data_IF_739491209628
#
_entry.id   IF_739491209628
#
_cell.length_a   1.000
_cell.length_b   1.000
_cell.length_c   1.000
_cell.angle_alpha   90.00
_cell.angle_beta   90.00
_cell.angle_gamma   90.00
#
_symmetry.space_group_name_H-M   'P 1'
#
loop_
_entity.id
_entity.type
_entity.pdbx_description
1 polymer ?
#
# COMPACT_ATOMS: atom_id res chain seq x y z
N UNK A 1 78.24 -34.99 48.58
CA UNK A 1 78.42 -34.64 46.83
C UNK A 1 76.94 -33.96 46.75
N UNK A 2 77.02 -32.64 46.28
CA UNK A 2 75.53 -31.25 46.41
C UNK A 2 75.36 -31.36 44.85
N UNK A 3 74.21 -31.82 44.26
CA UNK A 3 73.91 -31.77 43.19
C UNK A 3 73.18 -30.27 43.01
N UNK A 4 73.76 -29.28 41.73
CA UNK A 4 73.03 -28.22 41.71
C UNK A 4 72.25 -28.49 40.50
N UNK A 5 71.15 -28.17 40.99
CA UNK A 5 69.82 -27.89 40.28
C UNK A 5 69.96 -26.46 39.29
N UNK A 6 69.45 -26.65 37.70
CA UNK A 6 70.15 -26.02 36.76
C UNK A 6 69.00 -24.36 36.62
N UNK A 7 69.28 -23.06 36.97
CA UNK A 7 68.47 -22.41 37.16
C UNK A 7 67.82 -22.04 35.71
N UNK A 8 67.86 -22.74 34.22
CA UNK A 8 67.81 -22.32 32.75
C UNK A 8 66.41 -22.44 32.78
N UNK A 9 64.76 -22.63 33.17
CA UNK A 9 63.97 -22.86 32.81
C UNK A 9 62.78 -21.56 33.06
N UNK A 10 63.26 -20.39 34.00
CA UNK A 10 62.53 -19.17 34.28
C UNK A 10 62.48 -18.14 32.95
N UNK A 11 63.70 -18.72 32.34
CA UNK A 11 64.05 -17.60 30.96
C UNK A 11 62.58 -18.08 29.65
N UNK A 12 62.26 -19.26 29.38
CA UNK A 12 61.47 -19.75 28.15
C UNK A 12 60.07 -19.58 28.94
N UNK A 13 59.95 -19.57 29.99
CA UNK A 13 58.28 -19.39 30.82
C UNK A 13 58.11 -17.95 30.48
N UNK A 14 59.40 -16.88 30.09
CA UNK A 14 58.41 -15.74 30.02
C UNK A 14 58.42 -15.17 28.39
N UNK A 15 58.98 -15.96 27.82
CA UNK A 15 59.17 -15.35 26.19
C UNK A 15 57.68 -16.57 26.09
N UNK A 16 57.28 -17.51 26.23
CA UNK A 16 56.14 -18.36 26.37
C UNK A 16 54.87 -17.24 26.75
N UNK A 17 54.53 -16.58 27.81
CA UNK A 17 53.59 -15.76 28.47
C UNK A 17 53.43 -14.52 27.46
N UNK A 18 55.03 -13.83 26.81
CA UNK A 18 54.97 -12.64 25.71
C UNK A 18 54.33 -12.87 24.97
N UNK A 19 54.82 -14.27 24.12
CA UNK A 19 54.09 -14.46 22.79
C UNK A 19 52.40 -15.18 22.91
N UNK A 20 51.73 -15.82 23.97
CA UNK A 20 50.43 -15.68 24.04
C UNK A 20 50.06 -14.21 24.24
N UNK A 21 50.74 -12.97 25.17
CA UNK A 21 49.96 -12.12 24.97
C UNK A 21 49.61 -11.55 23.87
N UNK A 22 50.80 -11.31 23.03
CA UNK A 22 50.97 -11.19 21.83
C UNK A 22 50.07 -11.50 20.71
N UNK A 23 49.22 -13.19 20.77
CA UNK A 23 48.56 -13.94 19.71
C UNK A 23 46.92 -13.18 20.43
N UNK A 24 47.18 -13.47 21.23
CA UNK A 24 45.90 -12.43 22.32
C UNK A 24 45.37 -11.16 21.59
N UNK A 25 46.56 -9.84 22.24
CA UNK A 25 46.32 -8.70 21.51
C UNK A 25 45.97 -9.12 19.92
N UNK A 26 46.70 -9.53 18.80
CA UNK A 26 46.24 -9.42 17.37
C UNK A 26 45.11 -10.15 17.04
N UNK A 27 44.34 -10.92 17.74
CA UNK A 27 43.25 -11.20 17.57
C UNK A 27 42.27 -10.44 17.46
N UNK A 28 42.29 -8.85 19.51
CA UNK A 28 41.71 -8.38 19.35
C UNK A 28 41.35 -7.24 18.31
N UNK A 29 42.50 -6.95 17.84
CA UNK A 29 42.64 -5.82 16.30
C UNK A 29 42.26 -6.38 15.25
N UNK A 30 42.16 -7.67 15.10
CA UNK A 30 41.91 -8.25 13.82
C UNK A 30 39.89 -7.98 13.86
N UNK A 31 39.44 -8.44 15.19
CA UNK A 31 38.12 -7.90 15.61
C UNK A 31 37.60 -7.11 15.32
N UNK A 32 38.66 -5.56 15.98
CA UNK A 32 37.78 -4.44 15.90
C UNK A 32 38.01 -3.79 14.26
N UNK A 33 38.73 -4.45 13.72
CA UNK A 33 38.75 -4.11 12.24
C UNK A 33 37.77 -4.91 11.13
N UNK A 34 37.30 -5.86 11.68
CA UNK A 34 36.07 -6.67 10.80
C UNK A 34 34.94 -5.94 12.04
N UNK A 35 34.71 -5.72 12.98
CA UNK A 35 33.78 -5.14 13.03
C UNK A 35 33.24 -3.03 13.41
N UNK A 36 34.00 -2.76 12.41
CA UNK A 36 34.26 -1.14 11.85
C UNK A 36 33.91 -1.12 10.79
N UNK A 37 33.02 -2.36 9.76
CA UNK A 37 33.33 -2.49 8.57
C UNK A 37 31.91 -2.96 8.01
N UNK A 38 31.34 -3.81 8.69
CA UNK A 38 29.58 -4.22 8.31
C UNK A 38 28.71 -3.97 8.57
N UNK A 39 28.83 -2.60 7.51
CA UNK A 39 27.50 -2.35 6.87
C UNK A 39 26.47 -3.71 6.18
N UNK A 40 25.48 -4.09 7.10
CA UNK A 40 24.60 -4.48 6.51
C UNK A 40 23.65 -3.91 5.55
N UNK A 41 24.08 -3.98 4.64
CA UNK A 41 23.23 -3.19 2.92
C UNK A 41 22.27 -4.42 2.85
N UNK A 42 21.19 -3.98 3.13
CA UNK A 42 19.96 -4.83 3.14
C UNK A 42 19.04 -4.33 2.13
N UNK A 43 19.03 -4.41 0.22
CA UNK A 43 17.93 -3.84 -0.34
C UNK A 43 16.80 -4.36 0.52
N UNK A 44 15.60 -3.70 1.32
CA UNK A 44 14.15 -4.30 0.99
C UNK A 44 13.35 -3.85 0.01
N UNK A 45 12.70 -4.80 -0.82
CA UNK A 45 11.98 -4.81 -1.65
C UNK A 45 10.58 -4.79 -1.01
N UNK A 46 9.91 -3.27 -0.99
CA UNK A 46 9.23 -3.26 -0.34
C UNK A 46 8.31 -3.09 -1.75
N UNK A 47 7.24 -4.50 -2.22
CA UNK A 47 6.27 -4.81 -3.20
C UNK A 47 5.91 -3.74 -3.96
N UNK A 48 4.97 -3.95 -4.87
CA UNK A 48 4.48 -3.05 -6.16
C UNK A 48 3.19 -2.50 -5.84
N UNK A 49 2.15 -1.19 -5.69
CA UNK A 49 1.04 -1.03 -5.41
C UNK A 49 0.36 -0.86 -6.81
N UNK A 50 -0.57 -1.71 -7.08
CA UNK A 50 -1.51 -1.12 -8.55
C UNK A 50 -2.88 -1.52 -8.64
N UNK A 51 -3.52 -0.64 -8.19
CA UNK A 51 -4.97 -0.72 -8.31
C UNK A 51 -5.77 0.18 -9.45
N UNK A 52 -6.56 -0.31 -9.93
CA UNK A 52 -7.17 0.12 -11.33
C UNK A 52 -8.52 -0.21 -10.88
N UNK A 53 -9.35 0.75 -12.12
CA UNK A 53 -10.73 0.13 -11.69
C UNK A 53 -11.35 -0.77 -13.15
N UNK A 54 -11.79 -1.59 -13.20
CA UNK A 54 -11.97 -2.66 -14.16
C UNK A 54 -13.24 -1.87 -14.71
N UNK A 55 -13.25 -1.85 -16.15
CA UNK A 55 -14.28 -1.49 -17.03
C UNK A 55 -15.93 -2.36 -17.25
N UNK A 56 -16.08 -3.63 -16.07
CA UNK A 56 -17.16 -4.20 -15.76
C UNK A 56 -17.56 -3.83 -15.10
N UNK A 57 -18.44 -2.58 -15.24
CA UNK A 57 -19.33 -1.77 -14.89
C UNK A 57 -20.47 -2.03 -14.83
N UNK A 58 -21.48 -2.47 -13.91
CA UNK A 58 -22.77 -2.84 -14.20
C UNK A 58 -23.73 -1.58 -13.82
N UNK A 59 -24.91 -1.63 -14.56
CA UNK A 59 -25.86 0.13 -13.84
C UNK A 59 -27.07 -0.92 -13.76
N UNK A 60 -27.63 -0.30 -12.66
CA UNK A 60 -29.25 -0.42 -12.53
C UNK A 60 -30.75 0.72 -12.55
N UNK A 61 -30.91 0.96 -13.69
CA UNK A 61 -31.42 2.66 -13.50
C UNK A 61 -32.89 2.22 -13.39
N UNK A 62 -33.39 2.83 -12.35
CA UNK A 62 -34.78 3.14 -11.55
C UNK A 62 -34.97 4.58 -11.77
N UNK A 63 -35.43 5.01 -12.72
CA UNK A 63 -35.59 5.81 -13.44
C UNK A 63 -36.01 6.59 -14.53
N UNK A 64 -36.06 7.69 -15.29
CA UNK A 64 -36.33 8.35 -16.73
C UNK A 64 -34.95 8.77 -17.31
N UNK A 65 -34.60 9.46 -16.40
CA UNK A 65 -32.83 9.88 -16.82
C UNK A 65 -32.27 8.75 -17.13
N UNK A 66 -30.93 9.13 -18.14
CA UNK A 66 -30.37 9.01 -19.10
C UNK A 66 -29.23 8.70 -18.19
N UNK A 67 -28.45 7.65 -17.89
CA UNK A 67 -26.94 7.72 -16.89
C UNK A 67 -26.04 7.07 -17.86
N UNK A 68 -24.83 8.07 -17.92
CA UNK A 68 -23.83 7.19 -18.49
C UNK A 68 -22.75 7.01 -17.30
N UNK A 69 -21.72 6.08 -17.70
CA UNK A 69 -20.74 6.34 -16.80
C UNK A 69 -19.46 5.73 -17.58
N UNK A 70 -18.28 6.63 -17.38
CA UNK A 70 -17.02 6.21 -18.04
C UNK A 70 -15.95 6.53 -17.37
N UNK A 71 -15.26 5.47 -17.45
CA UNK A 71 -13.61 5.79 -16.76
C UNK A 71 -12.74 7.39 -17.32
N UNK A 72 -12.44 8.30 -16.23
CA UNK A 72 -11.90 9.33 -16.23
C UNK A 72 -10.51 8.97 -16.92
N UNK A 73 -9.96 7.87 -16.00
CA UNK A 73 -8.44 7.16 -16.00
C UNK A 73 -8.55 5.99 -14.69
N UNK A 74 -7.48 5.60 -14.83
CA UNK A 74 -7.60 4.21 -13.84
C UNK A 74 -8.31 4.31 -12.78
N UNK A 75 -8.31 5.11 -11.78
CA UNK A 75 -8.96 5.50 -10.31
C UNK A 75 -9.61 6.69 -10.18
N UNK A 76 -10.67 6.73 -11.35
CA UNK A 76 -11.66 7.63 -11.43
C UNK A 76 -13.09 7.11 -12.11
N UNK A 77 -13.76 7.15 -11.89
CA UNK A 77 -14.96 6.95 -12.72
C UNK A 77 -16.01 8.44 -12.91
N UNK A 78 -16.08 8.60 -13.49
CA UNK A 78 -17.04 9.93 -14.16
C UNK A 78 -18.50 9.06 -14.25
N UNK A 79 -19.56 9.69 -13.69
CA UNK A 79 -21.13 9.54 -14.04
C UNK A 79 -21.55 10.77 -14.88
N UNK A 80 -22.24 10.94 -15.51
CA UNK A 80 -22.97 12.10 -15.99
C UNK A 80 -24.63 11.41 -15.85
N UNK A 81 -25.84 12.23 -15.90
CA UNK A 81 -27.10 11.65 -15.65
C UNK A 81 -27.56 12.96 -16.32
N UNK A 82 -28.15 12.85 -17.61
CA UNK A 82 -28.83 13.68 -18.74
C UNK A 82 -30.34 13.24 -18.27
N UNK A 83 -31.12 14.01 -18.20
CA UNK A 83 -32.96 14.39 -18.10
C UNK A 83 -32.80 13.83 -17.13
N UNK A 84 -32.21 14.03 -15.94
CA UNK A 84 -32.85 13.41 -14.53
C UNK A 84 -33.91 14.12 -14.00
N UNK A 85 -34.80 13.26 -13.36
CA UNK A 85 -35.96 13.60 -12.99
C UNK A 85 -36.42 13.24 -11.37
N UNK A 86 -36.55 14.19 -10.97
CA UNK A 86 -37.03 14.30 -9.64
C UNK A 86 -37.23 12.77 -8.56
N UNK A 87 -36.51 12.14 -7.72
CA UNK A 87 -36.63 10.81 -7.18
C UNK A 87 -36.33 9.55 -8.11
N UNK A 88 -35.44 10.28 -9.65
CA UNK A 88 -34.80 9.23 -10.03
C UNK A 88 -33.32 8.76 -8.92
N UNK A 89 -32.85 7.51 -9.02
CA UNK A 89 -32.62 6.29 -8.24
C UNK A 89 -31.53 5.75 -9.30
N UNK A 90 -30.61 5.63 -9.21
CA UNK A 90 -29.24 5.14 -10.21
C UNK A 90 -28.46 3.96 -9.23
N UNK A 91 -27.79 2.90 -9.48
CA UNK A 91 -27.39 2.03 -9.08
C UNK A 91 -26.51 1.59 -9.89
N UNK A 92 -25.01 2.20 -9.41
CA UNK A 92 -23.71 1.93 -10.23
C UNK A 92 -22.92 1.09 -9.70
N UNK A 93 -22.76 -0.33 -9.81
CA UNK A 93 -21.79 -1.34 -8.86
C UNK A 93 -20.57 -1.26 -10.54
N UNK A 94 -18.85 -1.16 -9.81
CA UNK A 94 -17.75 -1.06 -9.82
C UNK A 94 -17.09 -2.05 -9.34
N UNK A 95 -16.07 -2.36 -9.97
CA UNK A 95 -14.99 -3.20 -9.25
C UNK A 95 -13.70 -2.28 -9.82
N UNK A 96 -12.93 -2.74 -8.32
CA UNK A 96 -11.48 -2.90 -8.29
C UNK A 96 -10.70 -3.67 -8.40
N UNK A 97 -9.19 -3.58 -9.24
CA UNK A 97 -8.46 -4.71 -8.95
C UNK A 97 -7.59 -4.28 -8.42
N UNK A 98 -6.02 -4.98 -7.96
CA UNK A 98 -5.15 -4.35 -7.38
C UNK A 98 -4.07 -5.58 -8.24
N UNK A 99 -3.19 -5.07 -9.18
CA UNK A 99 -2.45 -5.66 -10.02
C UNK A 99 -1.15 -5.87 -9.14
N UNK A 100 -0.86 -4.93 -8.37
CA UNK A 100 0.40 -4.96 -7.26
C UNK A 100 0.55 -6.65 -6.99
N UNK A 101 2.09 -6.50 -6.22
CA UNK A 101 2.27 -7.61 -5.42
C UNK A 101 2.06 -7.51 -4.12
N UNK A 102 1.50 -6.37 -3.32
CA UNK A 102 0.76 -6.58 -1.88
C UNK A 102 -0.23 -6.11 -1.67
N UNK A 103 -0.96 -6.33 -0.36
CA UNK A 103 -2.34 -6.12 0.17
C UNK A 103 -2.30 -4.55 0.17
N UNK A 104 -3.75 -3.96 -0.03
CA UNK A 104 -3.89 -2.40 -0.05
C UNK A 104 -5.45 -2.68 0.86
N UNK A 105 -5.56 -1.76 1.42
CA UNK A 105 -6.60 -0.88 1.70
C UNK A 105 -6.66 0.32 0.96
N UNK A 106 -8.58 0.38 0.59
CA UNK A 106 -8.81 1.19 -0.48
C UNK A 106 -10.19 1.72 0.13
N UNK A 107 -10.39 3.34 -0.31
CA UNK A 107 -11.94 3.91 0.45
C UNK A 107 -12.44 4.22 -1.35
N UNK A 108 -12.91 4.11 -1.54
CA UNK A 108 -14.05 4.96 -2.77
C UNK A 108 -14.36 6.49 -1.86
N UNK A 109 -14.32 7.69 -2.35
CA UNK A 109 -14.57 8.65 -2.07
C UNK A 109 -15.37 9.33 -3.43
N UNK A 110 -16.36 10.36 -3.42
CA UNK A 110 -16.84 11.36 -3.98
C UNK A 110 -16.61 12.43 -3.79
N UNK A 111 -15.31 13.16 -4.77
CA UNK A 111 -14.42 14.29 -5.10
C UNK A 111 -15.43 15.33 -5.87
N UNK A 112 -16.90 14.72 -6.51
CA UNK A 112 -17.03 16.30 -6.83
C UNK A 112 -18.29 15.69 -7.54
N UNK A 113 -19.77 16.58 -6.82
CA UNK A 113 -20.54 16.16 -7.07
C UNK A 113 -21.76 17.55 -7.29
N UNK A 114 -22.46 17.91 -8.44
CA UNK A 114 -23.13 18.79 -9.31
C UNK A 114 -24.02 18.88 -7.99
N UNK A 115 -24.67 20.03 -7.44
CA UNK A 115 -25.98 20.63 -6.76
C UNK A 115 -27.21 20.26 -7.75
N UNK A 116 -27.94 19.46 -7.11
CA UNK A 116 -29.03 18.39 -7.75
C UNK A 116 -28.94 17.13 -7.37
N UNK A 117 -27.81 16.55 -7.32
CA UNK A 117 -27.50 14.82 -7.22
C UNK A 117 -27.21 14.65 -5.92
N UNK A 118 -27.61 13.65 -5.06
CA UNK A 118 -27.10 13.10 -3.75
C UNK A 118 -25.98 11.84 -3.98
N UNK A 119 -24.99 11.69 -3.89
CA UNK A 119 -24.26 10.17 -4.22
C UNK A 119 -24.00 9.48 -2.72
N UNK A 120 -24.35 8.48 -2.42
CA UNK A 120 -24.16 7.30 -1.67
C UNK A 120 -22.89 6.66 -2.11
N UNK A 121 -22.32 6.37 -0.86
CA UNK A 121 -21.36 4.86 -1.63
C UNK A 121 -21.50 3.86 -0.25
N UNK A 122 -21.48 2.63 -1.62
CA UNK A 122 -22.39 1.29 -0.61
C UNK A 122 -21.01 0.71 -0.46
N UNK A 123 -20.19 0.17 0.81
CA UNK A 123 -19.13 -0.36 0.92
C UNK A 123 -17.98 0.14 0.06
N UNK A 124 -17.63 1.37 0.75
CA UNK A 124 -16.96 2.63 -0.17
C UNK A 124 -15.44 1.79 0.90
N UNK A 125 -15.75 0.86 1.07
CA UNK A 125 -13.93 0.57 2.17
C UNK A 125 -14.05 -0.68 2.02
N UNK A 126 -12.51 -1.33 1.93
CA UNK A 126 -11.95 -2.83 1.53
C UNK A 126 -10.29 -3.32 1.55
N UNK A 127 -10.03 -4.36 1.54
CA UNK A 127 -8.70 -4.48 1.57
C UNK A 127 -8.85 -5.53 0.26
N UNK A 128 -7.95 -5.61 -0.66
CA UNK A 128 -7.83 -5.84 -1.81
C UNK A 128 -6.45 -6.79 -1.42
N UNK A 129 -6.40 -7.85 -1.60
CA UNK A 129 -4.65 -8.88 -2.26
C UNK A 129 -4.28 -8.39 -3.24
N UNK A 130 -2.70 -8.75 -3.22
CA UNK A 130 -1.89 -8.43 -4.70
C UNK A 130 -2.41 -9.40 -5.59
N UNK A 131 -1.74 -9.49 -6.86
CA UNK A 131 -2.06 -10.36 -7.91
C UNK A 131 -3.63 -10.25 -8.37
N UNK A 132 -4.16 -9.67 -8.55
CA UNK A 132 -5.11 -9.40 -9.67
C UNK A 132 -6.39 -9.94 -8.62
N UNK A 133 -6.11 -10.07 -7.05
CA UNK A 133 -7.62 -10.03 -6.88
C UNK A 133 -8.66 -8.72 -6.77
N UNK A 134 -9.51 -9.06 -6.85
CA UNK A 134 -10.80 -7.86 -6.75
C UNK A 134 -11.49 -7.54 -5.81
N UNK A 135 -12.11 -6.59 -5.50
CA UNK A 135 -13.28 -5.84 -4.53
C UNK A 135 -14.18 -5.54 -5.26
N UNK A 136 -15.39 -5.03 -4.71
CA UNK A 136 -16.73 -4.76 -5.27
C UNK A 136 -17.30 -3.54 -4.26
N UNK A 137 -17.65 -2.24 -5.40
CA UNK A 137 -18.59 -1.45 -4.12
C UNK A 137 -19.69 -0.78 -5.57
N UNK A 138 -20.61 -0.13 -4.88
CA UNK A 138 -21.36 0.54 -5.64
C UNK A 138 -21.85 1.76 -5.22
N UNK A 139 -21.99 2.61 -5.96
CA UNK A 139 -22.51 4.06 -6.24
C UNK A 139 -23.72 4.27 -6.24
N UNK A 140 -24.45 4.65 -5.62
CA UNK A 140 -25.94 5.14 -5.27
C UNK A 140 -26.26 6.50 -5.84
N UNK A 141 -26.89 6.75 -6.80
CA UNK A 141 -26.80 8.09 -7.11
C UNK A 141 -28.61 8.46 -7.07
N UNK A 142 -29.15 10.10 -6.12
CA UNK A 142 -30.46 9.93 -5.81
C UNK A 142 -30.34 11.14 -6.40
N UNK A 143 -31.44 12.08 -7.42
CA UNK A 143 -31.37 13.11 -7.74
C UNK A 143 -32.74 13.64 -6.97
N UNK A 144 -32.34 15.08 -6.60
CA UNK A 144 -32.80 15.71 -5.56
C UNK A 144 -34.65 16.57 -6.67
N UNK A 145 -35.12 17.26 -5.98
CA UNK A 145 -35.85 18.06 -5.94
C UNK A 145 -35.78 19.14 -6.99
N UNK A 146 -34.46 20.05 -6.76
CA UNK A 146 -33.85 20.72 -7.59
C UNK A 146 -33.15 20.26 -9.15
N UNK A 147 -33.63 19.70 -9.86
CA UNK A 147 -33.23 19.72 -11.24
C UNK A 147 -33.75 20.48 -12.42
N UNK A 148 -33.08 20.22 -13.15
CA UNK A 148 -33.99 20.81 -14.27
C UNK A 148 -34.32 19.72 -15.56
N UNK A 149 -35.15 19.94 -16.14
CA UNK A 149 -35.99 18.59 -16.58
C UNK A 149 -34.89 18.13 -18.13
N UNK A 150 -33.81 19.65 -18.49
CA UNK A 150 -33.07 19.42 -19.67
C UNK A 150 -31.31 19.71 -18.86
N UNK A 151 -31.39 19.13 -17.63
CA UNK A 151 -30.19 18.96 -16.83
C UNK A 151 -28.98 18.02 -17.13
N UNK A 152 -27.94 18.43 -17.35
CA UNK A 152 -27.00 17.52 -17.52
C UNK A 152 -26.16 17.53 -16.18
N UNK A 153 -26.11 16.28 -15.02
CA UNK A 153 -25.14 16.68 -13.76
C UNK A 153 -24.16 15.56 -13.75
N UNK A 154 -23.14 15.53 -12.75
CA UNK A 154 -22.37 14.95 -13.21
C UNK A 154 -21.53 14.83 -11.76
N UNK A 155 -21.11 13.54 -11.41
CA UNK A 155 -20.69 13.19 -10.05
C UNK A 155 -19.02 12.19 -10.39
N UNK A 156 -18.32 12.65 -9.23
CA UNK A 156 -17.21 11.73 -9.53
C UNK A 156 -16.35 10.83 -8.90
N UNK A 157 -16.42 9.76 -9.08
CA UNK A 157 -15.62 9.11 -7.90
C UNK A 157 -14.42 8.29 -8.42
N UNK A 158 -13.51 8.45 -7.01
CA UNK A 158 -12.56 8.49 -7.02
C UNK A 158 -12.05 7.11 -5.79
N UNK A 159 -10.51 6.61 -5.83
CA UNK A 159 -10.70 5.80 -4.32
C UNK A 159 -9.13 6.12 -4.02
N UNK A 160 -8.84 6.43 -2.59
CA UNK A 160 -8.19 6.55 -1.90
C UNK A 160 -7.43 5.72 -1.85
N UNK A 161 -6.11 5.27 -1.17
CA UNK A 161 -5.01 4.37 -1.04
C UNK A 161 -4.20 4.30 -0.05
N UNK A 162 -4.12 3.05 0.49
CA UNK A 162 -2.75 2.95 1.67
C UNK A 162 -2.66 1.24 2.02
N UNK A 163 -1.54 1.38 2.45
CA UNK A 163 -1.27 -0.18 3.02
C UNK A 163 -2.14 -0.05 4.11
N UNK A 164 -2.48 -1.58 4.03
CA UNK A 164 -3.20 -2.19 4.59
C UNK A 164 -2.80 -2.60 5.92
N UNK A 165 -1.31 -2.40 6.92
CA UNK A 165 -1.21 -2.21 7.75
C UNK A 165 -1.10 -0.97 8.73
N UNK A 166 -0.94 0.02 7.65
CA UNK A 166 -0.69 1.52 7.87
C UNK A 166 -1.97 1.37 9.24
N UNK A 167 -1.38 1.67 10.68
CA UNK A 167 -2.42 1.75 11.72
C UNK A 167 -2.97 3.42 11.68
N UNK A 168 -4.01 3.13 11.23
CA UNK A 168 -4.98 4.46 11.32
C UNK A 168 -4.85 5.15 12.96
#
# INVERSE_FOLDING_TARGET
MVKRYSKKNKSFIKIYCLLFILAFGSIGVGYAALSDGVELRGTVHTGNIDPVFLEDIQMEIKGQGEVRTYLMDEYTIGVSVQNAHTEDLYSIRYKIANYGSIPIAFKAISSKTDPGVAVKLQNPKGVIKGHGATAEGEIMIEVGEEVSPDGTYECLVSFAISQWNTVD
#
